data_IF_096706104538
#
_entry.id   IF_096706104538
#
_cell.length_a   1.000
_cell.length_b   1.000
_cell.length_c   1.000
_cell.angle_alpha   90.00
_cell.angle_beta   90.00
_cell.angle_gamma   90.00
#
_symmetry.space_group_name_H-M   'P 1'
#
loop_
_entity.id
_entity.type
_entity.pdbx_description
1 polymer ?
#
# COMPACT_ATOMS: atom_id res chain seq x y z
N UNK A 1 -22.63 -22.44 -5.91
CA UNK A 1 -21.88 -21.36 -6.40
C UNK A 1 -20.85 -21.56 -6.71
N UNK A 2 -21.22 -21.05 -7.92
CA UNK A 2 -20.39 -21.58 -9.26
C UNK A 2 -19.52 -20.54 -9.41
N UNK A 3 -17.77 -21.57 -9.52
CA UNK A 3 -16.50 -21.10 -9.18
C UNK A 3 -16.03 -20.49 -10.12
N UNK A 4 -17.18 -20.71 -11.85
CA UNK A 4 -16.71 -19.98 -13.03
C UNK A 4 -17.25 -18.47 -13.05
N UNK A 5 -18.54 -17.88 -12.18
CA UNK A 5 -18.84 -16.77 -12.10
C UNK A 5 -18.22 -15.85 -11.73
N UNK A 6 -17.47 -16.71 -10.44
CA UNK A 6 -16.26 -15.11 -9.91
C UNK A 6 -15.63 -15.13 -10.46
N UNK A 7 -14.63 -16.25 -11.39
CA UNK A 7 -13.41 -16.02 -12.25
C UNK A 7 -13.42 -15.08 -13.14
N UNK A 8 -14.98 -15.07 -14.27
CA UNK A 8 -15.19 -14.74 -15.49
C UNK A 8 -15.65 -12.34 -14.11
N UNK A 9 -16.31 -12.71 -13.75
CA UNK A 9 -16.42 -11.48 -12.50
C UNK A 9 -14.91 -10.35 -12.49
N UNK A 10 -13.58 -11.82 -11.97
CA UNK A 10 -12.73 -10.89 -10.78
C UNK A 10 -11.82 -10.46 -12.54
N UNK A 11 -12.07 -11.58 -13.76
CA UNK A 11 -11.17 -10.96 -14.98
C UNK A 11 -11.68 -9.47 -15.41
N UNK A 12 -12.90 -9.42 -15.73
CA UNK A 12 -13.91 -8.33 -15.72
C UNK A 12 -13.49 -7.04 -15.17
N UNK A 13 -13.63 -7.32 -13.33
CA UNK A 13 -12.72 -6.40 -12.55
C UNK A 13 -11.03 -5.98 -13.07
N UNK A 14 -10.55 -6.72 -13.27
CA UNK A 14 -8.89 -6.61 -13.43
C UNK A 14 -8.88 -5.88 -15.14
N UNK A 15 -9.79 -6.18 -15.94
CA UNK A 15 -9.40 -5.63 -17.26
C UNK A 15 -9.68 -4.18 -17.63
N UNK A 16 -10.35 -3.50 -16.63
CA UNK A 16 -11.25 -2.22 -16.35
C UNK A 16 -9.63 -1.14 -16.13
N UNK A 17 -9.89 -0.38 -16.71
CA UNK A 17 -8.83 0.79 -15.95
C UNK A 17 -9.31 1.10 -14.89
N UNK A 18 -7.88 0.79 -13.97
CA UNK A 18 -8.46 0.91 -12.35
C UNK A 18 -9.20 1.11 -11.94
N UNK A 19 -9.95 -0.30 -11.10
CA UNK A 19 -11.69 -0.25 -11.24
C UNK A 19 -11.94 0.77 -10.74
N UNK A 20 -13.18 1.14 -11.49
CA UNK A 20 -13.56 3.08 -11.32
C UNK A 20 -14.26 2.65 -10.43
N UNK A 21 -14.82 2.19 -9.31
CA UNK A 21 -15.04 1.24 -7.90
C UNK A 21 -13.97 1.58 -6.89
N UNK A 22 -12.50 1.21 -7.15
CA UNK A 22 -11.82 1.39 -5.94
C UNK A 22 -11.17 3.27 -6.19
N UNK A 23 -11.47 3.44 -7.35
CA UNK A 23 -10.99 5.33 -7.19
C UNK A 23 -12.22 5.86 -7.10
N UNK A 24 -13.72 5.42 -6.64
CA UNK A 24 -14.91 6.01 -6.35
C UNK A 24 -15.01 5.85 -4.93
N UNK A 25 -14.05 4.41 -4.34
CA UNK A 25 -14.50 4.72 -3.05
C UNK A 25 -13.27 5.23 -1.93
N UNK A 26 -12.44 5.35 -2.70
CA UNK A 26 -11.05 6.55 -2.96
C UNK A 26 -11.69 7.85 -2.81
N UNK A 27 -12.73 8.23 -3.73
CA UNK A 27 -13.18 9.77 -3.70
C UNK A 27 -14.37 9.70 -2.70
N UNK A 28 -14.74 8.50 -1.96
CA UNK A 28 -15.58 9.07 -1.08
C UNK A 28 -14.77 9.26 0.18
N UNK A 29 -14.11 8.65 0.33
CA UNK A 29 -13.21 8.67 1.20
C UNK A 29 -12.38 9.82 1.74
N UNK A 30 -11.84 10.28 0.56
CA UNK A 30 -10.87 11.59 0.77
C UNK A 30 -12.29 12.73 0.50
N UNK A 31 -13.59 12.71 -0.22
CA UNK A 31 -14.23 13.79 0.55
C UNK A 31 -14.47 13.90 1.71
N UNK A 32 -13.90 12.98 2.71
CA UNK A 32 -14.42 13.29 3.77
C UNK A 32 -13.13 13.91 4.52
N UNK A 33 -12.51 14.89 3.93
CA UNK A 33 -11.60 16.08 4.08
C UNK A 33 -10.43 15.21 5.30
N UNK A 34 -9.89 14.14 4.23
CA UNK A 34 -8.63 13.61 5.36
C UNK A 34 -7.66 14.71 5.61
N UNK A 35 -7.29 15.28 6.50
CA UNK A 35 -6.37 16.53 6.98
C UNK A 35 -5.36 15.76 7.60
N UNK A 36 -5.13 14.81 8.03
CA UNK A 36 -3.95 14.46 8.81
C UNK A 36 -3.20 13.12 8.39
N UNK A 37 -2.04 13.40 8.41
CA UNK A 37 -0.99 12.27 8.43
C UNK A 37 -1.58 10.75 9.13
N UNK A 38 -2.01 10.69 10.39
CA UNK A 38 -2.95 10.10 11.02
C UNK A 38 -4.09 9.16 10.45
N UNK A 39 -4.89 10.49 9.55
CA UNK A 39 -6.10 9.87 8.92
C UNK A 39 -5.58 9.21 7.38
N UNK A 40 -4.63 9.46 6.83
CA UNK A 40 -3.69 8.87 5.31
C UNK A 40 -3.35 7.25 6.10
N UNK A 41 -2.49 7.57 6.91
CA UNK A 41 -1.75 6.12 7.41
C UNK A 41 -3.05 5.14 7.97
N UNK A 42 -4.34 5.76 8.61
CA UNK A 42 -4.90 5.16 8.88
C UNK A 42 -6.04 4.68 7.71
N UNK A 43 -6.27 4.92 6.68
CA UNK A 43 -7.07 4.88 5.68
C UNK A 43 -5.48 3.77 4.93
N UNK A 44 -4.58 3.29 4.67
CA UNK A 44 -4.37 2.01 4.33
C UNK A 44 -4.46 1.04 5.46
N UNK A 45 -4.18 1.46 6.84
CA UNK A 45 -4.40 0.06 7.40
C UNK A 45 -5.55 -0.53 7.28
N UNK A 46 -6.70 0.47 6.97
CA UNK A 46 -8.18 -0.27 7.46
C UNK A 46 -9.05 -0.21 6.20
N UNK A 47 -8.45 0.74 5.42
CA UNK A 47 -8.92 0.47 3.66
C UNK A 47 -8.31 -0.70 2.72
N UNK A 48 -8.87 -1.59 2.47
CA UNK A 48 -8.25 -2.09 0.94
C UNK A 48 -7.95 -1.66 -0.20
N UNK A 49 -8.16 -0.27 -0.51
CA UNK A 49 -8.56 0.60 -1.81
C UNK A 49 -7.06 0.94 -1.97
N UNK A 50 -6.27 1.24 -0.97
CA UNK A 50 -4.73 1.52 -1.40
C UNK A 50 -3.99 0.19 -1.72
N UNK A 51 -4.42 -0.53 -1.40
CA UNK A 51 -2.86 -2.04 -1.49
C UNK A 51 -3.72 -2.53 -2.91
N UNK A 52 -5.41 -2.75 -2.89
CA UNK A 52 -5.84 -3.53 -4.15
C UNK A 52 -5.69 -2.29 -5.34
N UNK A 53 -5.42 -0.96 -5.42
CA UNK A 53 -5.07 -0.30 -6.55
C UNK A 53 -3.70 -0.53 -6.68
N UNK A 54 -2.80 -0.46 -5.54
CA UNK A 54 -1.41 -1.16 -5.69
C UNK A 54 -1.36 -2.14 -6.66
N UNK A 55 -1.86 -3.17 -6.43
CA UNK A 55 -1.99 -4.26 -6.89
C UNK A 55 -2.19 -4.04 -8.71
N UNK A 56 -3.32 -3.11 -9.14
CA UNK A 56 -3.51 -2.91 -10.07
C UNK A 56 -2.70 -2.06 -11.04
N UNK A 57 -2.56 -0.97 -10.43
CA UNK A 57 -1.86 -0.47 -10.73
C UNK A 57 -0.22 -0.89 -11.39
N UNK A 58 0.25 -1.72 -10.62
CA UNK A 58 1.77 -2.50 -10.81
C UNK A 58 1.38 -3.60 -11.71
N UNK A 59 0.52 -3.65 -12.04
CA UNK A 59 0.09 -5.03 -13.50
C UNK A 59 0.48 -3.64 -14.58
N UNK A 60 0.17 -2.69 -14.73
CA UNK A 60 0.53 -1.54 -15.66
C UNK A 60 1.95 -1.15 -15.86
N UNK A 61 2.57 -0.79 -14.22
CA UNK A 61 3.28 -0.25 -14.07
C UNK A 61 4.12 -1.45 -12.81
N UNK A 62 4.87 -2.17 -13.48
CA UNK A 62 5.64 -3.24 -12.44
C UNK A 62 7.06 -2.56 -11.96
N UNK A 63 7.02 -1.15 -11.80
CA UNK A 63 8.07 -0.29 -11.27
C UNK A 63 7.48 1.03 -11.22
N UNK A 64 7.56 2.06 -10.05
CA UNK A 64 7.58 3.07 -10.17
C UNK A 64 7.49 3.51 -8.64
N UNK A 65 8.32 4.66 -9.13
CA UNK A 65 9.04 5.86 -7.87
C UNK A 65 7.95 6.97 -7.98
N UNK A 66 7.53 7.86 -6.55
CA UNK A 66 7.33 8.88 -6.34
C UNK A 66 7.82 10.26 -7.58
N UNK A 67 8.70 9.71 -7.83
CA UNK A 67 9.01 11.07 -8.71
C UNK A 67 8.40 10.51 -10.24
N UNK A 68 7.47 10.38 -10.63
CA UNK A 68 7.49 9.74 -11.49
C UNK A 68 6.51 11.06 -12.08
N UNK A 69 5.64 11.50 -10.74
CA UNK A 69 5.06 12.73 -10.82
C UNK A 69 5.91 14.17 -11.75
N UNK A 70 7.39 13.68 -11.34
CA UNK A 70 8.04 14.81 -12.07
C UNK A 70 8.36 15.43 -13.12
N UNK A 71 8.59 14.09 -13.84
CA UNK A 71 8.77 13.54 -14.97
C UNK A 71 8.02 13.20 -16.37
N UNK A 72 6.80 12.87 -15.48
CA UNK A 72 5.61 12.26 -16.76
C UNK A 72 4.44 11.86 -15.78
N UNK A 73 3.06 12.46 -15.96
CA UNK A 73 2.19 12.53 -16.01
C UNK A 73 1.06 11.69 -16.82
N UNK A 74 1.28 11.58 -18.20
CA UNK A 74 0.80 11.54 -19.51
C UNK A 74 -0.02 10.07 -18.71
N UNK A 75 -1.06 9.77 -18.86
CA UNK A 75 -1.96 8.63 -18.77
C UNK A 75 -2.05 8.22 -16.93
N UNK A 76 -2.07 9.15 -15.94
CA UNK A 76 -1.67 9.20 -14.36
C UNK A 76 -3.23 9.90 -14.44
N UNK A 77 -4.06 9.43 -13.73
CA UNK A 77 -5.02 10.53 -13.09
C UNK A 77 -4.78 11.40 -12.00
N UNK A 78 -5.86 12.00 -11.54
CA UNK A 78 -5.04 12.82 -10.26
C UNK A 78 -5.32 12.53 -9.35
N UNK A 79 -6.39 10.70 -9.36
CA UNK A 79 -6.21 9.39 -8.10
C UNK A 79 -5.17 9.05 -8.05
N UNK A 80 -5.10 8.85 -9.08
CA UNK A 80 -3.34 7.80 -8.85
C UNK A 80 -2.07 8.94 -8.41
N UNK A 81 -2.02 10.71 -8.85
CA UNK A 81 -1.29 10.96 -8.65
C UNK A 81 -1.16 11.02 -6.83
N UNK A 82 -2.33 11.33 -6.15
CA UNK A 82 -2.28 11.16 -5.12
C UNK A 82 -1.96 9.92 -4.26
N UNK A 83 -2.56 8.50 -4.58
CA UNK A 83 -2.03 7.41 -4.04
C UNK A 83 -0.61 7.26 -4.87
N UNK A 84 0.24 7.41 -5.36
CA UNK A 84 1.45 7.25 -5.96
C UNK A 84 2.62 8.29 -4.75
N UNK A 85 2.03 9.89 -4.34
CA UNK A 85 1.94 10.54 -3.39
C UNK A 85 2.11 9.89 -2.02
N UNK A 86 0.87 8.86 -1.64
CA UNK A 86 0.83 8.23 -0.19
C UNK A 86 1.77 7.11 -0.50
N UNK A 87 2.27 7.21 -1.07
CA UNK A 87 3.53 5.65 -1.12
C UNK A 87 4.39 5.91 0.12
N UNK A 88 4.72 7.04 0.68
CA UNK A 88 5.56 7.33 1.33
C UNK A 88 4.70 6.54 3.46
N UNK A 89 3.77 7.19 3.61
CA UNK A 89 2.66 6.06 4.75
C UNK A 89 2.71 4.68 4.45
N UNK A 90 3.18 4.01 2.97
CA UNK A 90 3.01 2.99 3.02
C UNK A 90 4.64 2.10 3.09
N UNK A 91 5.26 2.97 2.96
CA UNK A 91 6.85 2.29 3.62
C UNK A 91 6.91 2.93 4.85
N UNK A 92 6.05 3.60 6.02
CA UNK A 92 6.41 4.00 6.96
C UNK A 92 5.32 3.22 7.76
N UNK A 93 4.67 2.72 7.39
CA UNK A 93 3.91 1.53 8.22
C UNK A 93 4.64 0.44 8.55
N UNK A 94 5.33 0.11 7.16
CA UNK A 94 6.17 -1.09 7.20
C UNK A 94 7.53 -1.46 7.93
N UNK A 95 8.03 0.03 7.66
CA UNK A 95 9.19 0.30 8.41
C UNK A 95 8.87 0.57 10.25
N UNK A 96 7.94 0.51 10.68
CA UNK A 96 7.25 1.03 12.49
C UNK A 96 7.06 -0.34 12.67
N UNK A 97 6.44 -1.29 11.73
CA UNK A 97 6.48 -2.88 12.21
C UNK A 97 7.55 -3.26 12.19
N UNK A 98 8.56 -3.43 10.99
CA UNK A 98 10.20 -3.81 11.13
C UNK A 98 10.41 -4.22 11.96
N UNK A 99 10.67 -2.29 12.97
CA UNK A 99 11.64 -2.23 13.72
C UNK A 99 11.04 -2.56 15.15
N UNK A 100 10.05 -2.31 15.26
CA UNK A 100 8.89 -3.01 15.88
C UNK A 100 9.52 -4.86 16.78
N UNK A 101 9.60 -5.35 15.32
CA UNK A 101 9.71 -6.88 14.97
C UNK A 101 11.27 -6.89 14.82
N UNK A 102 12.20 -6.13 15.24
CA UNK A 102 13.88 -6.30 14.46
C UNK A 102 13.74 -7.18 13.56
N UNK A 103 13.01 -7.05 12.38
CA UNK A 103 13.49 -7.16 10.80
C UNK A 103 13.98 -6.23 10.22
N UNK A 104 15.48 -6.63 9.70
CA UNK A 104 15.97 -6.22 8.71
C UNK A 104 15.49 -5.34 7.59
N UNK A 105 15.89 -3.93 7.27
CA UNK A 105 15.85 -3.72 5.88
C UNK A 105 16.49 -4.32 4.84
N UNK A 106 16.30 -4.41 3.56
CA UNK A 106 17.53 -4.90 2.55
C UNK A 106 18.15 -3.03 2.13
N UNK A 107 18.79 -3.42 2.26
CA UNK A 107 19.80 -2.23 1.82
C UNK A 107 19.97 -2.45 -0.07
N UNK A 108 19.77 -0.82 -0.57
CA UNK A 108 19.93 -0.61 -2.50
C UNK A 108 21.28 0.25 -2.35
N UNK A 109 21.33 0.51 -3.27
CA UNK A 109 22.52 1.61 -3.92
C UNK A 109 22.61 2.72 -3.11
N UNK A 110 21.70 3.50 -2.85
CA UNK A 110 21.71 4.49 -2.06
C UNK A 110 19.91 4.74 -1.23
N UNK A 111 19.30 3.75 -0.82
CA UNK A 111 18.65 3.75 0.31
C UNK A 111 18.10 2.02 0.82
N UNK A 112 17.02 1.67 1.15
CA UNK A 112 16.67 0.65 1.61
C UNK A 112 15.27 0.24 0.95
N UNK A 113 15.23 -1.25 1.31
CA UNK A 113 13.43 -1.30 1.02
C UNK A 113 13.24 -2.37 1.68
N UNK A 114 12.02 -2.73 1.54
CA UNK A 114 11.30 -4.12 3.07
C UNK A 114 10.90 -4.59 1.60
N UNK A 115 10.64 -6.16 1.96
CA UNK A 115 9.82 -7.28 1.02
C UNK A 115 8.20 -7.23 1.60
N UNK A 116 7.43 -6.99 1.17
CA UNK A 116 6.22 -7.26 1.62
C UNK A 116 5.40 -8.39 0.36
N UNK A 117 4.47 -9.24 1.41
CA UNK A 117 3.55 -10.31 0.62
C UNK A 117 2.16 -9.38 0.97
N UNK A 118 1.26 -9.34 -0.57
CA UNK A 118 -0.26 -9.12 -0.01
C UNK A 118 -1.37 -9.38 -1.42
N UNK A 119 -2.25 -10.66 -0.89
CA UNK A 119 -2.94 -11.10 -1.29
C UNK A 119 -2.15 -11.87 -2.59
N UNK A 120 -1.74 -12.92 -2.34
CA UNK A 120 -0.62 -13.33 -3.30
C UNK A 120 0.28 -12.68 -4.25
N UNK A 121 0.94 -11.40 -4.35
CA UNK A 121 1.29 -10.50 -4.48
C UNK A 121 2.53 -10.33 -3.72
N UNK A 122 3.70 -10.07 -4.06
CA UNK A 122 5.17 -9.76 -3.74
C UNK A 122 5.84 -8.69 -4.14
N UNK A 123 6.12 -7.04 -3.32
CA UNK A 123 6.52 -6.32 -3.71
C UNK A 123 7.52 -5.83 -2.56
N UNK A 124 8.48 -4.98 -3.52
CA UNK A 124 9.60 -3.98 -3.14
C UNK A 124 9.26 -3.14 -2.21
N UNK A 125 8.88 -2.73 -1.18
CA UNK A 125 8.74 -1.14 -1.23
C UNK A 125 9.80 -0.33 0.11
N UNK A 126 10.16 0.73 -0.94
CA UNK A 126 11.69 1.09 -0.39
C UNK A 126 11.68 2.67 -0.63
N UNK A 127 12.71 3.37 0.12
CA UNK A 127 13.20 4.72 0.21
C UNK A 127 14.61 4.92 -1.02
N UNK A 128 14.87 5.64 -1.14
CA UNK A 128 16.07 6.18 -1.96
C UNK A 128 16.33 7.10 -1.43
N UNK A 129 17.57 7.75 -1.25
CA UNK A 129 18.08 9.12 -0.60
C UNK A 129 19.13 9.58 -1.10
N UNK A 130 19.39 10.12 -2.27
CA UNK A 130 20.15 11.03 -2.73
C UNK A 130 19.84 12.56 -3.40
N UNK A 131 19.77 13.22 -3.86
CA UNK A 131 19.57 14.86 -4.72
C UNK A 131 17.52 14.51 -4.07
N UNK A 132 17.22 14.03 -2.70
CA UNK A 132 15.95 14.19 -2.61
C UNK A 132 15.70 12.45 -2.17
N UNK A 133 14.38 12.80 -1.89
CA UNK A 133 13.84 11.12 -0.78
C UNK A 133 13.17 10.93 -1.73
N UNK A 134 12.68 9.67 -2.25
CA UNK A 134 11.74 8.66 -2.98
C UNK A 134 11.42 7.82 -2.68
N UNK A 135 10.50 7.52 -2.76
CA UNK A 135 9.58 5.86 -2.30
C UNK A 135 9.55 5.25 -3.70
N UNK A 136 9.32 3.84 -4.05
CA UNK A 136 9.54 3.18 -4.89
C UNK A 136 8.60 1.66 -4.50
N UNK A 137 8.17 1.45 -5.58
CA UNK A 137 7.36 0.33 -5.58
C UNK A 137 8.23 -0.31 -6.72
N UNK A 138 8.13 -2.08 -6.45
CA UNK A 138 8.68 -2.73 -7.40
C UNK A 138 7.84 -4.22 -7.08
N UNK A 139 6.99 -4.72 -8.25
CA UNK A 139 6.19 -5.95 -8.25
C UNK A 139 7.46 -7.38 -8.21
N UNK A 140 7.62 -7.70 -7.67
CA UNK A 140 8.49 -9.33 -7.77
C UNK A 140 7.74 -10.90 -7.70
N UNK A 141 8.75 -11.28 -8.75
CA UNK A 141 8.50 -13.12 -8.45
C UNK A 141 8.38 -13.42 -7.30
N UNK A 142 7.82 -14.67 -7.38
CA UNK A 142 7.65 -15.24 -6.14
C UNK A 142 9.44 -16.55 -5.38
N UNK A 143 9.68 -16.51 -6.56
CA UNK A 143 10.85 -17.46 -6.73
C UNK A 143 12.26 -17.80 -5.28
N UNK A 144 11.63 -16.51 -4.41
CA UNK A 144 12.23 -16.40 -3.11
C UNK A 144 11.44 -16.02 -2.27
N UNK A 145 10.55 -16.89 -1.46
CA UNK A 145 9.47 -16.93 -0.53
C UNK A 145 10.24 -16.22 0.65
N UNK A 146 11.11 -16.13 1.10
CA UNK A 146 12.01 -15.91 1.87
C UNK A 146 12.22 -14.21 2.66
N UNK A 147 11.96 -13.95 3.57
CA UNK A 147 11.63 -12.89 4.05
C UNK A 147 10.89 -11.67 3.78
N UNK A 148 9.70 -12.02 3.29
CA UNK A 148 8.48 -11.59 3.03
C UNK A 148 7.76 -11.14 3.89
N UNK A 149 7.43 -9.76 4.70
CA UNK A 149 6.61 -9.63 5.22
C UNK A 149 5.29 -9.68 5.56
N UNK A 150 4.20 -10.77 5.58
CA UNK A 150 2.75 -10.40 5.30
C UNK A 150 2.21 -9.14 5.76
N UNK A 151 2.25 -8.56 4.88
CA UNK A 151 1.02 -7.00 4.97
C UNK A 151 -0.30 -7.16 5.92
N UNK A 152 -1.18 -8.54 5.80
CA UNK A 152 -2.11 -8.58 6.74
C UNK A 152 -1.63 -8.99 8.18
N UNK A 153 -0.94 -9.09 8.55
CA UNK A 153 0.12 -9.48 9.66
C UNK A 153 0.04 -8.20 10.56
N UNK A 154 0.61 -7.21 9.57
CA UNK A 154 0.49 -5.51 9.83
C UNK A 154 -0.67 -5.37 9.90
N UNK A 155 -1.76 -4.98 9.35
CA UNK A 155 -3.14 -4.82 9.13
C UNK A 155 -3.65 -5.53 10.67
N UNK A 156 -3.54 -6.83 11.09
CA UNK A 156 -4.26 -7.32 12.37
C UNK A 156 -3.90 -6.69 13.94
N UNK A 157 -2.27 -6.48 13.83
CA UNK A 157 -1.89 -6.07 15.04
C UNK A 157 -2.43 -4.39 15.20
N UNK A 158 -2.07 -3.87 14.14
CA UNK A 158 -2.66 -2.26 14.21
C UNK A 158 -4.15 -2.53 14.81
N UNK A 159 -5.14 -2.91 14.31
CA UNK A 159 -6.37 -3.02 14.52
C UNK A 159 -7.19 -3.43 16.07
N UNK A 160 -5.94 -4.91 16.56
CA UNK A 160 -5.71 -5.20 17.95
C UNK A 160 -5.21 -4.21 18.96
N UNK A 161 -4.24 -3.16 18.65
CA UNK A 161 -3.41 -2.74 19.42
C UNK A 161 -4.59 -1.06 19.95
N UNK A 162 -5.23 -0.92 18.57
CA UNK A 162 -6.10 0.22 18.70
C UNK A 162 -7.38 -0.22 19.91
N UNK A 163 -7.83 -1.60 19.49
CA UNK A 163 -8.73 -1.60 20.31
C UNK A 163 -8.65 -1.67 21.29
N UNK A 164 -7.40 -2.35 21.69
CA UNK A 164 -6.73 -2.51 23.38
C UNK A 164 -6.78 -1.06 24.18
N UNK A 165 -6.51 0.16 23.14
CA UNK A 165 -6.18 1.37 23.63
C UNK A 165 -7.89 1.64 23.76
N UNK A 166 -8.56 1.97 23.01
CA UNK A 166 -9.92 2.57 22.90
C UNK A 166 -10.66 1.81 24.51
N UNK A 167 -10.45 0.29 24.93
CA UNK A 167 -11.12 -0.27 25.70
C UNK A 167 -10.33 0.23 26.85
N UNK A 168 -9.20 0.62 27.23
CA UNK A 168 -8.57 1.38 28.23
C UNK A 168 -9.11 2.30 28.74
N UNK A 169 -8.99 3.36 27.40
CA UNK A 169 -9.90 4.72 27.84
C UNK A 169 -11.52 4.62 28.17
N UNK A 170 -12.06 3.37 28.03
CA UNK A 170 -13.36 3.48 28.51
C UNK A 170 -13.27 3.35 29.69
N UNK A 171 -12.60 2.18 30.13
CA UNK A 171 -12.58 1.57 32.02
C UNK A 171 -11.79 2.68 32.82
N UNK A 172 -11.16 3.85 31.89
CA UNK A 172 -10.57 5.05 33.08
C UNK A 172 -11.76 6.22 32.77
N UNK A 173 -12.86 6.30 32.35
CA UNK A 173 -14.03 7.06 33.29
C UNK A 173 -14.93 6.74 33.96
#
# INVERSE_FOLDING_TARGET
MDIKRNAEEMEKWLNSPIPKRVINEWKKENKLKIKTEKEKINRIIYSNCYLLWLEQFTLKNPCFSSDILLYSQEGITGEEIDMIGDLHFLYEIIDDYANRNTLPAFNCYHGQYYKISYNNNCYKIGVISEQGTHFFTRRVNTENKDNFIDFNIIMKERISHDNKNKKKKILKK
#
